data_IF_046827891994
#
_entry.id   IF_046827891994
#
_cell.length_a   1.000
_cell.length_b   1.000
_cell.length_c   1.000
_cell.angle_alpha   90.00
_cell.angle_beta   90.00
_cell.angle_gamma   90.00
#
_symmetry.space_group_name_H-M   'P 1'
#
loop_
_entity.id
_entity.type
_entity.pdbx_description
1 polymer ?
#
# COMPACT_ATOMS: atom_id res chain seq x y z
N UNK A 1 -60.92 -3.25 -28.08
CA UNK A 1 -61.19 -2.23 -27.38
C UNK A 1 -60.58 -1.00 -28.10
N UNK A 2 -61.34 0.16 -28.66
CA UNK A 2 -60.52 1.33 -29.41
C UNK A 2 -59.23 1.60 -28.49
N UNK A 3 -57.87 1.90 -29.06
CA UNK A 3 -57.05 2.77 -28.29
C UNK A 3 -57.13 3.51 -27.34
N UNK A 4 -57.33 4.03 -26.45
CA UNK A 4 -57.24 5.21 -25.50
C UNK A 4 -56.11 6.33 -26.25
N UNK A 5 -56.25 7.23 -26.66
CA UNK A 5 -55.95 8.09 -26.63
C UNK A 5 -54.26 8.66 -26.64
N UNK A 6 -54.35 8.15 -25.06
CA UNK A 6 -53.20 7.99 -23.98
C UNK A 6 -52.12 6.99 -24.40
N UNK A 7 -52.84 5.92 -25.03
CA UNK A 7 -51.93 4.74 -25.36
C UNK A 7 -51.10 5.20 -26.55
N UNK A 8 -52.31 5.86 -27.41
CA UNK A 8 -51.53 6.18 -28.62
C UNK A 8 -50.42 7.26 -28.80
N UNK A 9 -50.66 8.20 -28.24
CA UNK A 9 -49.67 9.42 -28.13
C UNK A 9 -48.46 9.20 -27.39
N UNK A 10 -48.57 7.98 -26.06
CA UNK A 10 -47.24 7.05 -25.93
C UNK A 10 -46.95 6.17 -26.56
N UNK A 11 -47.32 5.43 -27.30
CA UNK A 11 -46.65 4.83 -28.02
C UNK A 11 -46.42 5.40 -29.76
N UNK A 12 -46.17 6.72 -29.87
CA UNK A 12 -45.75 7.49 -31.22
C UNK A 12 -44.85 8.39 -29.96
N UNK A 13 -45.16 8.53 -28.95
CA UNK A 13 -43.80 9.03 -27.92
C UNK A 13 -42.70 7.99 -28.18
N UNK A 14 -42.51 7.06 -27.98
CA UNK A 14 -41.83 6.46 -27.54
C UNK A 14 -40.80 6.58 -28.36
N UNK A 15 -40.55 6.06 -29.98
CA UNK A 15 -39.52 6.00 -30.82
C UNK A 15 -38.82 7.27 -30.97
N UNK A 16 -40.12 8.60 -30.25
CA UNK A 16 -39.02 9.47 -30.39
C UNK A 16 -37.95 9.98 -29.21
N UNK A 17 -37.80 9.39 -28.15
CA UNK A 17 -37.55 9.47 -27.44
C UNK A 17 -36.47 8.31 -26.80
N UNK A 18 -36.44 7.09 -27.99
CA UNK A 18 -36.10 6.00 -27.65
C UNK A 18 -36.95 4.96 -26.07
N UNK A 19 -37.64 5.32 -25.94
CA UNK A 19 -38.24 4.47 -24.48
C UNK A 19 -38.97 3.65 -24.58
N UNK A 20 -39.45 2.58 -24.24
CA UNK A 20 -40.65 1.49 -23.96
C UNK A 20 -41.89 1.99 -24.02
N UNK A 21 -42.59 1.56 -24.93
CA UNK A 21 -44.17 1.73 -24.68
C UNK A 21 -44.67 0.15 -24.28
N UNK A 22 -45.41 0.17 -23.11
CA UNK A 22 -45.93 -1.12 -21.69
C UNK A 22 -47.54 -0.83 -21.68
N UNK A 23 -48.52 -1.01 -23.32
CA UNK A 23 -49.71 -0.31 -23.21
C UNK A 23 -50.79 -1.26 -22.16
N UNK A 24 -50.25 -2.48 -22.02
CA UNK A 24 -51.13 -3.82 -21.13
C UNK A 24 -50.38 -3.56 -19.81
N UNK A 25 -49.67 -2.63 -19.48
CA UNK A 25 -48.95 -2.57 -17.81
C UNK A 25 -48.28 -4.02 -17.69
N UNK A 26 -47.93 -4.86 -18.59
CA UNK A 26 -47.22 -6.70 -18.27
C UNK A 26 -45.58 -6.24 -17.35
N UNK A 27 -45.19 -6.88 -16.60
CA UNK A 27 -44.09 -7.48 -16.28
C UNK A 27 -43.33 -7.20 -17.07
N UNK A 28 -42.24 -6.21 -18.02
CA UNK A 28 -41.45 -6.69 -18.49
C UNK A 28 -39.55 -6.78 -18.11
N UNK A 29 -39.48 -6.67 -16.84
CA UNK A 29 -38.37 -6.71 -16.35
C UNK A 29 -37.36 -5.27 -16.52
N UNK A 30 -37.96 -4.13 -16.80
CA UNK A 30 -37.56 -2.90 -17.48
C UNK A 30 -36.79 -2.25 -16.03
N UNK A 31 -37.59 -2.65 -14.60
CA UNK A 31 -36.90 -2.43 -13.49
C UNK A 31 -35.21 -2.94 -13.27
N UNK A 32 -35.22 -3.79 -13.41
CA UNK A 32 -33.82 -4.31 -13.63
C UNK A 32 -33.15 -3.82 -14.31
N UNK A 33 -33.00 -3.62 -15.95
CA UNK A 33 -32.31 -2.67 -16.58
C UNK A 33 -31.91 -1.68 -16.33
N UNK A 34 -32.87 -0.87 -15.68
CA UNK A 34 -33.01 0.66 -15.54
C UNK A 34 -31.73 0.51 -14.31
N UNK A 35 -31.65 -0.14 -13.26
CA UNK A 35 -30.78 -0.22 -12.44
C UNK A 35 -29.36 -0.37 -12.85
N UNK A 36 -28.91 0.62 -12.32
CA UNK A 36 -27.47 1.23 -12.62
C UNK A 36 -26.48 0.29 -12.03
N UNK A 37 -25.46 -0.31 -12.72
CA UNK A 37 -24.41 -1.46 -12.45
C UNK A 37 -23.91 -0.74 -10.51
N UNK A 38 -23.71 -1.92 -9.72
CA UNK A 38 -22.83 -1.26 -8.34
C UNK A 38 -21.52 -1.94 -8.07
N UNK A 39 -21.51 -2.91 -9.08
CA UNK A 39 -20.21 -3.50 -8.71
C UNK A 39 -19.06 -2.64 -8.56
N UNK A 40 -18.39 -1.72 -9.65
CA UNK A 40 -16.99 -0.92 -9.14
C UNK A 40 -17.19 -0.60 -7.92
N UNK A 41 -18.67 0.39 -7.35
CA UNK A 41 -18.36 0.94 -6.27
C UNK A 41 -18.26 -0.27 -5.19
N UNK A 42 -18.68 -1.36 -5.16
CA UNK A 42 -18.89 -2.74 -4.11
C UNK A 42 -17.48 -2.95 -4.49
N UNK A 43 -16.65 -3.26 -5.32
CA UNK A 43 -15.41 -3.91 -5.79
C UNK A 43 -13.66 -2.55 -4.53
N UNK A 44 -13.82 -1.77 -4.46
CA UNK A 44 -13.50 -0.21 -3.98
C UNK A 44 -13.83 -0.57 -2.53
N UNK A 45 -14.73 -1.44 -1.74
CA UNK A 45 -14.72 -1.09 -0.64
C UNK A 45 -13.95 -0.70 0.63
N UNK A 46 -13.03 -2.15 0.23
CA UNK A 46 -11.92 -2.12 1.24
C UNK A 46 -11.16 -1.16 0.18
N UNK A 47 -10.14 0.47 0.81
CA UNK A 47 -9.31 0.53 0.85
C UNK A 47 -7.99 -0.39 0.11
N UNK A 48 -7.78 -0.28 -1.81
CA UNK A 48 -6.74 -1.36 -1.79
C UNK A 48 -5.62 -1.24 -0.91
N UNK A 49 -4.87 -2.11 -0.03
CA UNK A 49 -3.70 -1.69 0.39
C UNK A 49 -2.00 -1.01 -0.79
N UNK A 50 -2.92 -1.13 -2.09
CA UNK A 50 -2.41 -0.62 -2.80
C UNK A 50 -1.76 0.83 -3.39
N UNK A 51 -2.66 1.54 -2.63
CA UNK A 51 -2.14 3.34 -2.29
C UNK A 51 -3.54 3.66 -1.60
N UNK A 52 -2.91 4.57 -0.09
CA UNK A 52 -1.73 5.50 -0.45
C UNK A 52 -0.70 4.66 0.87
N UNK A 53 -1.17 3.43 1.12
CA UNK A 53 -0.16 2.80 2.08
C UNK A 53 0.31 1.56 1.28
N UNK A 54 1.07 1.28 0.83
CA UNK A 54 1.94 -0.01 -0.22
C UNK A 54 2.29 -0.95 0.89
N UNK A 55 2.27 -1.72 1.17
CA UNK A 55 3.22 -2.85 1.75
C UNK A 55 5.07 -2.14 1.59
N UNK A 56 4.90 -2.23 2.80
CA UNK A 56 6.76 -1.90 3.05
C UNK A 56 7.87 -2.68 2.07
N UNK A 57 7.07 -3.96 2.37
CA UNK A 57 8.17 -5.32 1.53
C UNK A 57 7.88 -5.08 0.15
N UNK A 58 7.05 -4.46 -0.33
CA UNK A 58 7.30 -4.18 -1.64
C UNK A 58 7.22 -2.38 -1.96
N UNK A 59 7.43 -1.86 -0.94
CA UNK A 59 8.41 -0.32 -0.97
C UNK A 59 9.25 -0.78 -1.01
N UNK A 60 10.40 -1.48 -0.21
CA UNK A 60 11.36 -1.97 -0.18
C UNK A 60 12.24 -2.79 -1.61
N UNK A 61 11.26 -3.69 -2.15
CA UNK A 61 11.70 -4.03 -2.97
C UNK A 61 11.70 -3.11 -4.12
N UNK A 62 10.71 -2.26 -4.63
CA UNK A 62 11.14 -1.15 -5.82
C UNK A 62 12.09 -0.10 -5.79
N UNK A 63 12.33 0.72 -4.13
CA UNK A 63 13.39 1.51 -3.63
C UNK A 63 13.86 0.71 -2.89
N UNK A 64 15.49 -0.32 -3.02
CA UNK A 64 16.08 -0.69 -2.03
C UNK A 64 16.51 0.59 -1.25
N UNK A 65 16.64 1.28 -1.76
CA UNK A 65 17.61 2.73 -1.26
C UNK A 65 16.68 4.32 -0.65
N UNK A 66 17.68 4.42 0.72
CA UNK A 66 16.61 5.60 1.31
C UNK A 66 17.34 6.77 0.47
N UNK A 67 16.20 7.47 -0.91
CA UNK A 67 16.55 8.87 -1.48
C UNK A 67 17.24 10.03 -0.36
N UNK A 68 16.69 9.86 0.54
CA UNK A 68 17.01 10.87 1.40
C UNK A 68 18.45 10.60 2.79
N UNK A 69 18.54 9.30 1.95
CA UNK A 69 20.06 8.92 3.01
C UNK A 69 21.11 10.51 3.03
N UNK A 70 21.54 10.85 3.97
CA UNK A 70 21.85 12.15 4.08
C UNK A 70 21.12 13.30 4.20
N UNK A 71 20.34 13.05 4.78
CA UNK A 71 19.00 14.47 5.63
C UNK A 71 19.40 14.66 7.04
N UNK A 72 19.68 13.04 8.23
CA UNK A 72 20.24 13.21 8.98
C UNK A 72 21.72 13.28 9.49
N UNK A 73 22.29 14.79 9.43
CA UNK A 73 23.22 15.11 9.94
C UNK A 73 24.47 14.68 9.90
N UNK A 74 24.53 13.74 8.94
CA UNK A 74 26.02 13.71 8.21
C UNK A 74 26.61 14.80 7.43
N UNK A 75 27.75 15.02 7.22
CA UNK A 75 28.12 16.43 6.45
C UNK A 75 28.04 15.73 4.64
N UNK A 76 27.68 16.82 3.70
CA UNK A 76 27.06 16.27 2.49
C UNK A 76 28.21 15.95 1.76
N UNK A 77 28.38 14.92 1.29
CA UNK A 77 29.47 13.93 0.52
C UNK A 77 30.48 15.14 -0.33
N UNK A 78 31.66 15.52 0.47
CA UNK A 78 32.55 16.71 -0.79
C UNK A 78 33.02 16.17 -1.83
N UNK A 79 33.12 14.93 -1.80
CA UNK A 79 33.41 14.35 -3.44
C UNK A 79 32.49 12.58 -3.83
N UNK A 80 31.79 13.18 -5.08
CA UNK A 80 31.43 11.75 -5.54
C UNK A 80 32.56 11.13 -6.49
N UNK A 81 32.14 9.64 -5.49
CA UNK A 81 33.06 8.59 -6.21
C UNK A 81 32.13 7.54 -7.10
N UNK A 82 32.87 6.61 -8.32
CA UNK A 82 32.26 5.60 -8.73
C UNK A 82 32.21 4.39 -8.28
N UNK A 83 31.77 3.99 -8.07
CA UNK A 83 31.47 2.18 -7.94
C UNK A 83 33.06 1.45 -7.32
N UNK A 84 34.03 2.08 -8.21
CA UNK A 84 35.49 1.33 -8.27
C UNK A 84 36.33 2.52 -7.23
N UNK A 85 35.61 3.25 -6.36
CA UNK A 85 36.64 4.48 -5.37
C UNK A 85 37.38 5.80 -6.47
N UNK A 86 37.84 5.97 -7.40
CA UNK A 86 37.56 6.72 -8.50
C UNK A 86 36.88 8.06 -8.37
N UNK A 87 37.62 8.93 -7.99
CA UNK A 87 36.58 10.19 -7.93
C UNK A 87 36.51 10.95 -9.05
N UNK A 88 34.97 11.22 -9.43
CA UNK A 88 33.91 12.17 -10.13
C UNK A 88 34.36 13.24 -10.50
N UNK A 89 33.94 13.80 -9.17
CA UNK A 89 33.65 15.27 -8.59
C UNK A 89 34.04 15.56 -7.66
N UNK A 90 34.84 16.75 -7.32
CA UNK A 90 35.58 16.91 -6.25
C UNK A 90 35.06 18.23 -5.79
N UNK A 91 35.08 19.14 -4.78
CA UNK A 91 34.66 20.49 -3.74
C UNK A 91 33.06 20.73 -4.74
N UNK A 92 31.96 19.91 -4.28
CA UNK A 92 30.74 19.83 -4.80
C UNK A 92 29.75 20.92 -3.64
N UNK A 93 29.58 22.84 -3.78
CA UNK A 93 29.43 23.43 -2.95
C UNK A 93 27.47 22.53 -3.57
N UNK A 94 26.74 22.21 -2.29
CA UNK A 94 25.16 22.11 -2.38
C UNK A 94 24.62 23.64 -1.85
N UNK A 95 23.99 24.00 -2.06
CA UNK A 95 23.02 25.40 -1.66
C UNK A 95 22.16 24.99 -0.94
N UNK A 96 22.19 25.68 0.35
CA UNK A 96 21.62 25.50 1.75
C UNK A 96 21.97 25.33 2.80
N UNK A 97 23.27 24.61 3.36
CA UNK A 97 23.62 24.24 4.32
C UNK A 97 23.76 25.08 5.74
N UNK A 98 23.27 25.98 5.33
CA UNK A 98 23.59 27.24 6.29
C UNK A 98 22.75 27.50 7.37
N UNK A 99 21.87 26.28 7.33
CA UNK A 99 20.66 26.87 8.86
C UNK A 99 19.96 25.54 9.13
N UNK A 100 20.23 25.34 10.32
CA UNK A 100 19.42 24.80 11.53
C UNK A 100 20.36 24.74 12.81
N UNK A 101 19.53 25.66 13.84
CA UNK A 101 19.58 25.51 15.25
C UNK A 101 20.38 25.24 16.39
N UNK A 102 20.43 26.21 17.54
CA UNK A 102 21.89 26.12 18.00
C UNK A 102 21.87 24.59 18.97
N UNK A 103 23.41 24.59 19.02
CA UNK A 103 23.21 23.52 20.49
C UNK A 103 22.93 22.91 21.30
N UNK A 104 22.23 23.90 22.15
CA UNK A 104 21.59 23.93 23.35
C UNK A 104 20.21 23.53 23.01
N UNK A 105 19.43 23.45 22.45
CA UNK A 105 18.26 23.17 21.91
C UNK A 105 18.01 21.60 21.30
N UNK A 106 18.70 20.74 21.65
CA UNK A 106 18.87 19.43 20.75
C UNK A 106 18.34 18.92 22.02
N UNK A 107 17.06 18.20 22.30
CA UNK A 107 16.56 17.51 23.09
C UNK A 107 17.51 16.04 23.11
N UNK A 108 18.11 15.52 23.63
CA UNK A 108 18.45 13.93 23.29
C UNK A 108 17.65 12.73 22.96
N UNK A 109 16.52 12.81 23.13
CA UNK A 109 15.24 11.98 22.32
C UNK A 109 15.52 12.12 20.88
N UNK A 110 16.24 12.25 20.13
CA UNK A 110 16.08 12.45 18.63
C UNK A 110 16.32 11.00 18.43
N UNK A 111 15.44 10.31 17.22
CA UNK A 111 15.75 8.96 16.71
C UNK A 111 17.34 8.15 16.25
N UNK A 112 16.77 7.08 17.00
CA UNK A 112 18.58 6.92 17.43
C UNK A 112 18.76 6.12 15.57
N UNK A 113 19.71 6.18 14.93
CA UNK A 113 20.23 5.60 14.17
C UNK A 113 20.37 3.92 14.55
N UNK A 114 19.41 2.87 13.90
CA UNK A 114 19.63 1.76 13.79
C UNK A 114 20.99 1.63 13.10
N UNK A 115 21.64 0.52 13.33
CA UNK A 115 22.59 -0.13 12.03
C UNK A 115 22.25 -0.98 11.29
N UNK A 116 22.46 -0.73 10.15
CA UNK A 116 21.48 -1.31 8.83
C UNK A 116 21.84 -3.04 8.78
N UNK A 117 20.85 -3.62 8.67
CA UNK A 117 20.60 -5.10 8.81
C UNK A 117 20.96 -5.36 7.45
N UNK A 118 22.05 -5.61 7.06
CA UNK A 118 22.08 -6.47 5.20
C UNK A 118 21.07 -7.06 4.88
N UNK A 119 20.27 -6.89 3.72
CA UNK A 119 19.28 -7.43 3.47
C UNK A 119 17.92 -7.07 3.42
N UNK A 120 17.62 -6.40 4.75
CA UNK A 120 16.57 -5.38 5.13
C UNK A 120 16.32 -4.47 4.14
N UNK A 121 15.42 -3.87 3.43
CA UNK A 121 15.39 -2.30 2.36
C UNK A 121 15.15 -1.08 3.66
N UNK A 122 15.32 -0.01 3.21
CA UNK A 122 15.72 1.10 3.61
C UNK A 122 14.43 1.62 4.92
N UNK A 123 12.76 0.67 4.49
CA UNK A 123 12.20 1.25 5.36
C UNK A 123 11.81 0.42 6.61
N UNK A 124 11.61 0.63 8.17
CA UNK A 124 11.45 -0.67 8.88
C UNK A 124 9.94 -0.51 9.22
N UNK A 125 10.10 -2.17 9.62
CA UNK A 125 8.52 -1.94 10.10
C UNK A 125 8.83 -2.52 11.61
N UNK A 126 8.16 -1.08 12.45
CA UNK A 126 8.68 -1.18 14.15
C UNK A 126 7.50 -2.80 14.59
N UNK A 127 6.42 -2.95 14.43
CA UNK A 127 5.74 -3.85 14.82
C UNK A 127 6.54 -5.20 14.40
N UNK A 128 6.81 -5.70 13.33
CA UNK A 128 7.17 -6.75 12.70
C UNK A 128 8.54 -6.87 13.59
N UNK A 129 9.63 -5.88 13.34
CA UNK A 129 10.91 -5.93 14.53
C UNK A 129 10.40 -6.12 15.94
N UNK A 130 9.82 -5.62 16.56
CA UNK A 130 9.37 -5.99 17.90
C UNK A 130 8.55 -7.46 17.60
N UNK A 131 8.00 -8.19 16.83
CA UNK A 131 7.68 -9.70 16.54
C UNK A 131 8.41 -10.20 16.68
N UNK A 132 9.56 -9.93 15.77
CA UNK A 132 10.96 -10.90 15.37
C UNK A 132 12.09 -11.28 16.85
N UNK A 133 12.16 -10.00 17.72
CA UNK A 133 12.56 -9.87 19.01
C UNK A 133 12.02 -10.92 19.82
N UNK A 134 10.60 -10.90 19.57
CA UNK A 134 9.64 -11.88 20.88
C UNK A 134 10.19 -12.98 20.88
N UNK A 135 9.93 -13.58 18.53
CA UNK A 135 9.98 -14.43 18.63
C UNK A 135 11.42 -15.48 18.62
N UNK A 136 12.01 -14.47 18.64
CA UNK A 136 13.58 -15.06 18.77
C UNK A 136 13.99 -15.36 20.36
N UNK A 137 13.49 -14.54 21.10
CA UNK A 137 13.56 -14.56 22.98
C UNK A 137 13.25 -16.31 22.82
N UNK A 138 11.65 -16.30 22.78
CA UNK A 138 10.95 -17.29 22.61
C UNK A 138 11.59 -18.72 21.88
N UNK A 139 11.72 -19.10 20.81
CA UNK A 139 12.93 -19.77 20.24
C UNK A 139 14.59 -20.40 21.08
N UNK A 140 14.66 -19.60 21.87
CA UNK A 140 15.96 -19.27 22.60
C UNK A 140 15.38 -19.90 24.09
N UNK A 141 14.52 -19.61 24.50
CA UNK A 141 13.67 -21.17 25.49
C UNK A 141 13.18 -22.52 24.99
N UNK A 142 13.32 -22.57 23.90
CA UNK A 142 12.51 -23.73 23.25
C UNK A 142 10.87 -24.22 22.69
N UNK A 143 10.72 -22.71 23.49
CA UNK A 143 9.12 -22.28 23.44
C UNK A 143 8.84 -21.50 21.75
N UNK A 144 9.37 -21.67 21.00
CA UNK A 144 9.36 -20.93 19.30
C UNK A 144 7.98 -21.55 18.93
N UNK A 145 7.85 -21.07 17.67
CA UNK A 145 6.97 -22.34 17.04
C UNK A 145 7.21 -22.97 16.24
N UNK A 146 7.05 -24.32 16.42
CA UNK A 146 7.34 -25.14 15.78
C UNK A 146 7.74 -25.05 13.97
N UNK A 147 8.69 -26.03 13.26
CA UNK A 147 8.09 -25.93 11.91
C UNK A 147 7.09 -26.43 11.17
N UNK A 148 6.76 -26.05 10.39
CA UNK A 148 5.55 -26.84 9.97
C UNK A 148 6.12 -28.20 9.05
N UNK A 149 4.95 -28.85 9.94
CA UNK A 149 4.73 -30.73 9.75
C UNK A 149 5.35 -30.91 10.84
N UNK A 150 6.20 -30.38 11.81
CA UNK A 150 7.05 -30.76 13.42
C UNK A 150 6.13 -30.63 14.39
N UNK A 151 5.36 -30.39 14.19
CA UNK A 151 3.93 -29.95 15.55
C UNK A 151 3.76 -31.62 16.32
N UNK A 152 3.72 -32.02 17.47
CA UNK A 152 2.45 -32.92 18.32
C UNK A 152 2.13 -33.56 17.56
N UNK A 153 0.97 -33.76 16.36
CA UNK A 153 0.27 -34.39 16.16
C UNK A 153 1.14 -35.16 15.17
N UNK A 154 1.88 -34.30 13.93
CA UNK A 154 2.65 -35.53 13.01
C UNK A 154 3.96 -36.45 13.62
N UNK A 155 4.44 -35.81 14.82
CA UNK A 155 5.85 -37.13 15.01
C UNK A 155 4.40 -37.83 16.47
N UNK A 156 3.18 -37.81 16.76
CA UNK A 156 2.72 -38.72 16.99
C UNK A 156 1.57 -39.66 15.94
N UNK A 157 1.74 -39.22 15.11
CA UNK A 157 1.47 -40.85 13.78
C UNK A 157 2.82 -41.03 13.37
N UNK A 158 4.06 -41.01 13.89
CA UNK A 158 4.97 -41.99 13.48
C UNK A 158 5.60 -43.07 14.38
N UNK A 159 4.51 -43.02 15.64
CA UNK A 159 4.24 -44.40 16.41
C UNK A 159 3.26 -44.98 16.06
#
# INVERSE_FOLDING_TARGET
>A
MAPNLHNLLSSLRSPIFQTLSNPTSSRMGTKYLRKRLRGPSIATYYPQLTNPFPKLSLLNKNLPSNPFAGWDGEKLPTEIRNRRGKVIMENITWKGEGNMLRKNELVDEGLKEVERKRGLGWLEDGVEQRRLIRVGRRRRFGKGPPRKGQGRRSQMKKK
#
